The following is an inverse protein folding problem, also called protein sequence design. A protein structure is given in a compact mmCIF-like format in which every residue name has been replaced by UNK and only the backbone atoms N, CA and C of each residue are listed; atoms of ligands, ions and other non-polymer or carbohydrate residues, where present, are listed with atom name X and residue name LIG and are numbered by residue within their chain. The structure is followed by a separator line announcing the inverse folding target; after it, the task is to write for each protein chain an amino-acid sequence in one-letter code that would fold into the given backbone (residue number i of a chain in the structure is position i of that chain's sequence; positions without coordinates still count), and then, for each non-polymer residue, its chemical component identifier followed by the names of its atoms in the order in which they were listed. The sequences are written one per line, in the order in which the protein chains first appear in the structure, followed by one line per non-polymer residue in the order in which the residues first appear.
data_IF_033672697355
#
_entry.id   IF_033672697355
#
_cell.length_a   1.000
_cell.length_b   1.000
_cell.length_c   1.000
_cell.angle_alpha   90.00
_cell.angle_beta   90.00
_cell.angle_gamma   90.00
#
_symmetry.space_group_name_H-M   'P 1'
#
loop_
_entity.id
_entity.type
_entity.pdbx_description
1 polymer ?
#
# COMPACT_ATOMS: atom_id res chain seq x y z
N UNK A 1 -19.72 -19.94 -12.16
CA UNK A 1 -18.72 -19.32 -10.91
C UNK A 1 -18.21 -17.85 -12.01
N UNK A 2 -17.58 -16.96 -10.84
CA UNK A 2 -17.16 -15.81 -12.26
C UNK A 2 -15.62 -16.39 -12.47
N UNK A 3 -15.03 -15.71 -13.41
CA UNK A 3 -13.89 -16.67 -14.09
C UNK A 3 -12.57 -15.52 -13.65
N UNK A 4 -12.88 -14.82 -12.50
CA UNK A 4 -11.80 -14.01 -11.65
C UNK A 4 -12.19 -14.23 -10.64
N UNK A 5 -11.32 -13.85 -9.26
CA UNK A 5 -11.19 -13.80 -7.83
C UNK A 5 -10.60 -12.01 -7.81
N UNK A 6 -10.36 -12.30 -6.52
CA UNK A 6 -10.14 -10.34 -5.61
C UNK A 6 -9.25 -10.45 -5.19
N UNK A 7 -7.92 -11.75 -5.26
CA UNK A 7 -7.17 -11.50 -4.74
C UNK A 7 -6.20 -10.84 -5.75
N UNK A 8 -5.13 -10.10 -5.77
CA UNK A 8 -3.78 -9.91 -6.45
C UNK A 8 -2.80 -10.55 -6.22
N UNK A 9 -2.68 -10.75 -4.54
CA UNK A 9 -1.67 -11.52 -4.33
C UNK A 9 -2.50 -13.09 -3.25
N UNK A 10 -1.53 -13.91 -3.05
CA UNK A 10 -2.07 -15.20 -2.40
C UNK A 10 -1.08 -14.96 -1.70
N UNK A 11 -1.58 -15.92 -0.31
CA UNK A 11 -0.10 -16.49 0.33
C UNK A 11 0.33 -17.68 -0.41
N UNK A 12 2.07 -17.13 -0.91
CA UNK A 12 2.61 -18.42 -1.60
C UNK A 12 3.84 -19.04 -0.98
N UNK A 13 3.88 -20.21 -0.68
CA UNK A 13 4.37 -20.79 0.91
C UNK A 13 5.37 -21.54 -0.21
N UNK A 14 6.35 -21.64 -0.20
CA UNK A 14 7.73 -22.74 -0.81
C UNK A 14 8.40 -21.51 -1.96
N UNK A 15 9.21 -22.22 -2.80
CA UNK A 15 10.00 -22.12 -4.32
C UNK A 15 9.33 -23.15 -5.53
N UNK A 16 9.32 -22.73 -6.71
CA UNK A 16 8.88 -23.13 -8.22
C UNK A 16 10.10 -23.31 -8.79
N UNK A 17 10.19 -24.13 -9.74
CA UNK A 17 10.99 -24.41 -10.82
C UNK A 17 10.44 -24.21 -12.05
N UNK A 18 10.46 -23.51 -13.28
CA UNK A 18 9.40 -23.95 -14.02
C UNK A 18 10.21 -24.24 -15.10
N UNK A 19 9.54 -25.23 -15.99
CA UNK A 19 10.09 -25.89 -17.51
C UNK A 19 9.41 -25.48 -18.50
N UNK A 20 10.11 -25.27 -19.44
CA UNK A 20 9.58 -24.30 -20.98
C UNK A 20 8.44 -25.20 -21.68
N UNK A 21 8.15 -26.66 -21.27
CA UNK A 21 7.15 -27.57 -21.39
C UNK A 21 6.14 -27.11 -20.90
N UNK A 22 5.79 -25.79 -19.74
CA UNK A 22 4.69 -25.66 -18.81
C UNK A 22 4.66 -26.21 -17.51
N UNK A 23 5.43 -26.86 -17.55
CA UNK A 23 5.31 -28.15 -15.85
C UNK A 23 6.08 -26.75 -14.82
N UNK A 24 5.32 -27.06 -13.84
CA UNK A 24 6.14 -26.25 -12.79
C UNK A 24 6.12 -26.90 -11.46
N UNK A 25 7.12 -27.00 -10.64
CA UNK A 25 7.28 -28.20 -9.77
C UNK A 25 7.68 -27.43 -8.58
N UNK A 26 7.10 -27.07 -7.59
CA UNK A 26 6.80 -26.39 -6.45
C UNK A 26 7.98 -27.38 -5.00
N UNK A 27 8.67 -26.72 -4.50
CA UNK A 27 9.63 -27.25 -3.02
C UNK A 27 8.59 -27.07 -1.88
N UNK A 28 8.15 -27.44 -0.82
CA UNK A 28 6.96 -26.98 0.31
C UNK A 28 5.84 -25.67 -0.28
N UNK A 29 5.40 -26.05 -1.50
CA UNK A 29 4.45 -25.56 -1.91
C UNK A 29 3.11 -26.34 -1.25
N UNK A 30 1.69 -26.06 -1.85
CA UNK A 30 0.01 -26.14 -1.55
C UNK A 30 -0.30 -25.98 -2.30
N UNK A 31 -0.02 -26.47 -4.15
CA UNK A 31 -1.18 -25.80 -4.93
C UNK A 31 -2.32 -26.65 -5.04
N UNK A 32 -2.30 -28.03 -4.22
CA UNK A 32 -3.86 -28.69 -4.39
C UNK A 32 -4.93 -27.94 -3.29
N UNK A 33 -4.57 -27.27 -2.31
CA UNK A 33 -5.52 -26.39 -1.72
C UNK A 33 -6.12 -25.61 -2.18
N UNK A 34 -7.36 -25.68 -2.89
CA UNK A 34 -8.04 -24.55 -3.44
C UNK A 34 -8.14 -23.20 -2.31
N UNK A 35 -8.07 -22.80 -1.39
CA UNK A 35 -7.21 -21.61 -0.69
C UNK A 35 -6.41 -21.27 -0.94
N UNK A 36 -5.35 -21.58 -1.56
CA UNK A 36 -3.78 -21.46 -2.10
C UNK A 36 -3.90 -21.17 -3.78
N UNK A 37 -4.27 -22.12 -4.44
CA UNK A 37 -4.92 -22.60 -6.29
C UNK A 37 -6.04 -23.03 -6.56
N UNK A 38 -6.24 -22.65 -7.81
CA UNK A 38 -7.33 -23.22 -8.93
C UNK A 38 -6.97 -23.15 -10.12
N UNK A 39 -7.28 -23.79 -10.56
CA UNK A 39 -7.03 -23.97 -12.32
C UNK A 39 -7.56 -22.65 -13.05
N UNK A 40 -7.06 -21.49 -13.18
CA UNK A 40 -7.16 -20.33 -14.23
C UNK A 40 -6.47 -19.38 -13.82
N UNK A 41 -6.05 -19.85 -12.03
CA UNK A 41 -5.21 -18.72 -11.41
C UNK A 41 -3.82 -18.68 -12.03
N UNK A 42 -3.57 -17.63 -11.52
CA UNK A 42 -2.02 -17.01 -12.56
C UNK A 42 -1.06 -17.34 -11.38
N UNK A 43 0.40 -17.65 -12.13
CA UNK A 43 1.57 -17.79 -11.26
C UNK A 43 2.53 -16.46 -11.81
N UNK A 44 2.86 -15.89 -10.84
CA UNK A 44 3.84 -15.02 -11.64
C UNK A 44 5.04 -15.35 -10.88
N UNK A 45 6.20 -15.52 -11.68
CA UNK A 45 7.88 -16.06 -11.35
C UNK A 45 8.32 -14.58 -10.69
N UNK A 46 8.88 -14.32 -9.95
CA UNK A 46 9.62 -12.78 -9.63
C UNK A 46 10.78 -12.94 -10.29
N UNK A 47 11.49 -13.55 -10.85
CA UNK A 47 12.98 -13.30 -11.40
C UNK A 47 12.56 -13.61 -12.89
N UNK A 48 11.71 -13.16 -13.14
CA UNK A 48 11.00 -13.18 -14.92
C UNK A 48 10.21 -12.12 -14.89
N UNK A 49 9.03 -11.68 -14.04
CA UNK A 49 8.27 -11.37 -14.08
C UNK A 49 7.01 -12.24 -14.77
N UNK A 50 7.21 -12.90 -15.26
CA UNK A 50 6.24 -14.43 -16.55
C UNK A 50 5.01 -14.23 -15.83
N UNK A 51 3.70 -13.77 -16.09
CA UNK A 51 2.61 -14.23 -15.53
C UNK A 51 2.30 -16.04 -16.53
N UNK A 52 1.82 -16.80 -15.58
CA UNK A 52 1.31 -17.87 -15.70
C UNK A 52 0.16 -18.39 -15.66
N UNK A 53 -0.95 -18.73 -16.57
CA UNK A 53 -1.98 -19.55 -16.22
C UNK A 53 -2.07 -21.11 -15.82
N UNK A 54 -2.05 -21.36 -14.76
CA UNK A 54 -2.59 -22.18 -14.41
C UNK A 54 -3.49 -23.46 -15.13
N UNK A 55 -3.21 -24.12 -15.90
CA UNK A 55 -4.23 -25.18 -16.61
C UNK A 55 -4.74 -26.20 -15.89
N UNK A 56 -3.83 -27.08 -15.14
CA UNK A 56 -4.11 -28.25 -14.53
C UNK A 56 -3.40 -27.97 -13.15
N UNK A 57 -3.79 -28.57 -12.06
CA UNK A 57 -2.97 -28.98 -10.66
C UNK A 57 -3.25 -30.49 -10.28
N UNK A 58 -1.57 -31.23 -10.66
CA UNK A 58 -1.65 -32.57 -10.52
C UNK A 58 -1.71 -33.17 -9.14
N UNK A 59 -0.85 -32.00 -8.55
CA UNK A 59 -0.55 -32.29 -6.72
C UNK A 59 -0.22 -30.69 -5.96
N UNK A 60 0.02 -30.80 -4.59
CA UNK A 60 0.64 -29.65 -3.88
C UNK A 60 2.38 -28.91 -4.43
N UNK A 61 2.91 -29.92 -5.27
CA UNK A 61 4.39 -29.61 -5.74
C UNK A 61 3.99 -29.59 -7.22
N UNK A 62 3.16 -29.97 -7.97
CA UNK A 62 2.92 -30.15 -9.59
C UNK A 62 1.87 -29.25 -10.23
N UNK A 63 2.07 -28.25 -10.91
CA UNK A 63 0.46 -27.80 -11.91
C UNK A 63 1.71 -27.96 -13.49
N UNK A 64 0.32 -28.03 -14.06
CA UNK A 64 0.64 -27.10 -15.32
C UNK A 64 0.37 -26.02 -15.97
N UNK A 65 1.17 -25.04 -16.64
CA UNK A 65 0.74 -23.63 -17.17
C UNK A 65 0.65 -23.64 -18.67
N UNK A 66 0.19 -22.06 -18.78
CA UNK A 66 0.28 -21.90 -20.13
C UNK A 66 0.80 -20.28 -20.15
N UNK A 67 1.58 -19.49 -20.89
CA UNK A 67 1.56 -18.33 -21.18
C UNK A 67 0.84 -18.00 -21.22
N UNK A 68 1.08 -16.71 -20.21
CA UNK A 68 -0.45 -15.31 -19.99
C UNK A 68 -0.51 -14.26 -20.63
N UNK A 69 0.65 -14.46 -21.78
CA UNK A 69 0.44 -13.33 -22.99
C UNK A 69 0.83 -14.57 -24.22
N UNK A 70 -0.59 -13.92 -25.09
CA UNK A 70 -0.18 -15.07 -26.23
C UNK A 70 0.84 -14.80 -27.42
N UNK A 71 1.53 -16.05 -27.93
CA UNK A 71 2.77 -15.59 -28.52
C UNK A 71 4.10 -15.73 -27.50
N UNK A 72 4.31 -15.54 -26.72
CA UNK A 72 4.96 -15.85 -25.72
C UNK A 72 5.05 -17.56 -25.69
N UNK A 73 6.17 -18.04 -25.16
CA UNK A 73 6.80 -19.42 -24.56
C UNK A 73 7.00 -18.94 -23.01
N UNK A 74 6.94 -19.89 -22.59
CA UNK A 74 7.24 -20.17 -21.14
C UNK A 74 8.74 -20.28 -21.10
N UNK A 75 8.94 -19.38 -19.96
CA UNK A 75 10.48 -19.20 -19.68
C UNK A 75 11.16 -19.98 -18.49
N UNK A 76 12.23 -20.96 -18.79
CA UNK A 76 12.62 -21.41 -17.87
C UNK A 76 13.08 -21.33 -16.50
N UNK A 77 12.81 -21.71 -15.42
CA UNK A 77 13.16 -21.32 -14.55
C UNK A 77 13.98 -22.52 -13.95
N UNK A 78 15.28 -22.73 -13.62
CA UNK A 78 15.41 -23.98 -13.11
C UNK A 78 16.33 -23.77 -11.99
N UNK A 79 16.42 -22.57 -11.18
CA UNK A 79 16.95 -22.20 -9.55
C UNK A 79 14.94 -21.55 -9.29
N UNK A 80 14.91 -22.89 -7.78
CA UNK A 80 13.89 -22.58 -7.16
C UNK A 80 13.53 -21.28 -6.63
N UNK A 81 12.69 -20.80 -7.58
CA UNK A 81 12.07 -19.11 -7.15
C UNK A 81 11.18 -18.95 -6.58
N UNK A 82 11.25 -17.80 -6.04
CA UNK A 82 10.19 -17.14 -5.70
C UNK A 82 8.88 -16.87 -6.31
N UNK A 83 8.04 -17.01 -5.91
CA UNK A 83 6.57 -16.39 -7.17
C UNK A 83 5.30 -16.10 -5.87
N UNK A 84 4.27 -15.49 -6.92
CA UNK A 84 3.34 -14.73 -6.54
C UNK A 84 2.32 -15.51 -7.37
N UNK A 85 0.76 -15.53 -6.88
CA UNK A 85 0.05 -16.44 -7.62
C UNK A 85 -1.55 -15.33 -6.90
N UNK A 86 -2.43 -15.08 -8.32
CA UNK A 86 -3.27 -14.15 -8.64
C UNK A 86 -4.03 -14.83 -9.20
N UNK A 87 -5.92 -14.38 -8.46
CA UNK A 87 -6.87 -14.90 -9.27
C UNK A 87 -7.20 -14.00 -10.54
N UNK A 88 -5.90 -13.39 -11.10
CA UNK A 88 -6.72 -12.24 -12.47
C UNK A 88 -7.69 -13.27 -13.51
N UNK A 89 -8.29 -12.10 -13.77
CA UNK A 89 -9.31 -12.86 -15.23
C UNK A 89 -9.18 -14.18 -15.92
N UNK A 90 -9.30 -14.77 -16.21
CA UNK A 90 -8.98 -16.09 -16.73
C UNK A 90 -8.55 -15.78 -18.20
N UNK A 91 -9.57 -14.86 -18.87
CA UNK A 91 -9.35 -14.46 -20.10
C UNK A 91 -8.95 -13.05 -20.40
N UNK A 92 -7.86 -12.78 -20.25
CA UNK A 92 -7.15 -11.52 -20.62
C UNK A 92 -7.39 -11.47 -22.51
N UNK A 93 -7.71 -10.16 -22.94
CA UNK A 93 -7.40 -10.68 -24.13
C UNK A 93 -5.99 -10.60 -24.45
N UNK A 94 -5.54 -11.76 -25.67
CA UNK A 94 -4.02 -11.77 -25.59
C UNK A 94 -3.70 -11.27 -26.83
N UNK A 95 -4.58 -10.70 -27.94
CA UNK A 95 -4.59 -10.16 -29.09
C UNK A 95 -4.98 -8.81 -29.17
N UNK A 96 -4.03 -7.68 -29.79
CA UNK A 96 -4.81 -6.43 -29.89
C UNK A 96 -5.39 -5.92 -31.09
N UNK A 97 -6.30 -4.69 -30.89
CA UNK A 97 -6.11 -4.25 -32.62
C UNK A 97 -4.92 -3.14 -32.42
N UNK A 98 -3.96 -3.36 -33.19
CA UNK A 98 -2.43 -2.83 -33.00
C UNK A 98 -1.10 -3.13 -32.77
N UNK A 99 -0.38 -2.96 -33.72
CA UNK A 99 0.96 -3.12 -33.49
C UNK A 99 2.38 -3.05 -32.65
N UNK A 100 1.35 -2.85 -31.26
CA UNK A 100 1.98 -2.17 -29.76
C UNK A 100 1.75 -3.61 -28.70
N UNK A 101 3.13 -3.15 -28.00
CA UNK A 101 3.67 -4.26 -27.12
C UNK A 101 2.51 -3.89 -26.09
N UNK A 102 1.81 -4.59 -24.90
CA UNK A 102 0.79 -4.21 -24.03
C UNK A 102 -0.13 -5.87 -23.67
N UNK A 103 0.67 -6.99 -23.92
CA UNK A 103 -0.41 -8.04 -24.40
C UNK A 103 -0.72 -9.20 -23.30
N UNK A 104 -2.14 -9.19 -22.38
CA UNK A 104 -1.93 -10.36 -21.42
C UNK A 104 -1.78 -10.44 -20.15
N UNK A 105 -1.38 -11.27 -19.67
CA UNK A 105 -1.82 -10.50 -18.26
C UNK A 105 -0.75 -10.56 -17.52
N UNK A 106 0.58 -9.59 -18.21
CA UNK A 106 1.33 -9.00 -16.90
C UNK A 106 1.22 -7.40 -17.40
N UNK A 107 -0.37 -7.32 -17.67
CA UNK A 107 -0.46 -6.26 -17.78
C UNK A 107 -1.67 -5.53 -17.13
N UNK A 108 -2.11 -6.64 -16.41
CA UNK A 108 -3.09 -6.69 -15.99
C UNK A 108 -2.43 -6.32 -14.45
N UNK A 109 -3.05 -5.90 -13.58
CA UNK A 109 -2.93 -5.60 -11.89
C UNK A 109 -4.38 -5.30 -11.20
N UNK A 110 -4.02 -5.66 -9.96
CA UNK A 110 -5.18 -5.82 -9.11
C UNK A 110 -5.11 -4.11 -8.41
N UNK A 111 -6.04 -2.95 -9.13
CA UNK A 111 -5.85 -2.16 -8.23
C UNK A 111 -6.96 -2.20 -7.30
N UNK A 112 -6.42 -1.39 -5.92
CA UNK A 112 -7.05 -1.27 -4.42
C UNK A 112 -7.80 0.21 -4.34
N UNK A 113 -8.69 0.53 -3.42
CA UNK A 113 -9.16 1.55 -3.46
C UNK A 113 -8.01 2.75 -2.84
N UNK A 114 -7.14 2.19 -1.97
CA UNK A 114 -5.41 2.38 -1.29
C UNK A 114 -4.47 2.81 -2.86
N UNK A 115 -4.37 2.14 -3.91
CA UNK A 115 -3.60 2.19 -4.80
C UNK A 115 -4.32 3.10 -6.27
N UNK A 116 -5.94 3.55 -5.87
CA UNK A 116 -6.77 4.54 -6.80
C UNK A 116 -6.10 5.63 -6.36
N UNK A 117 -6.13 6.00 -5.07
CA UNK A 117 -5.75 7.09 -4.59
C UNK A 117 -4.26 7.95 -4.45
N UNK A 118 -3.29 6.59 -4.44
CA UNK A 118 -2.02 6.68 -4.78
C UNK A 118 -1.57 7.04 -6.35
N UNK A 119 -3.00 6.78 -7.31
CA UNK A 119 -2.37 6.97 -8.72
C UNK A 119 -2.99 7.57 -9.55
N UNK A 120 -3.65 9.01 -8.56
CA UNK A 120 -4.62 9.86 -9.21
C UNK A 120 -4.49 9.66 -10.64
N UNK A 121 -3.21 10.52 -10.91
CA UNK A 121 -2.92 10.76 -12.52
C UNK A 121 -2.69 9.93 -13.49
N UNK A 122 -3.15 8.85 -12.86
CA UNK A 122 -3.19 7.36 -13.85
C UNK A 122 -4.68 7.59 -14.66
N UNK A 123 -5.86 8.37 -13.74
CA UNK A 123 -6.97 7.92 -14.17
C UNK A 123 -7.91 7.10 -14.01
N UNK A 124 -7.28 6.08 -13.03
CA UNK A 124 -8.26 4.77 -12.88
C UNK A 124 -9.13 4.66 -12.22
N UNK A 125 -10.63 4.68 -12.58
CA UNK A 125 -11.85 5.20 -12.06
C UNK A 125 -12.92 4.00 -10.76
N UNK A 126 -12.07 2.89 -11.26
CA UNK A 126 -12.65 1.99 -10.44
C UNK A 126 -11.66 0.73 -9.63
N UNK A 127 -11.64 0.49 -8.34
CA UNK A 127 -10.94 -0.85 -8.06
C UNK A 127 -11.15 -2.20 -8.50
N UNK A 128 -10.39 -3.22 -8.66
CA UNK A 128 -10.81 -4.34 -9.32
C UNK A 128 -9.46 -4.64 -10.68
N UNK A 129 -9.97 -5.25 -11.24
CA UNK A 129 -8.75 -6.09 -12.18
C UNK A 129 -8.58 -4.76 -13.29
N UNK A 130 -7.30 -4.07 -13.64
CA UNK A 130 -7.15 -2.91 -14.70
C UNK A 130 -6.04 -3.20 -15.45
N UNK A 131 -6.34 -3.22 -16.13
CA UNK A 131 -5.48 -3.52 -17.66
C UNK A 131 -4.65 -1.93 -17.59
N UNK A 132 -3.32 -2.02 -18.10
CA UNK A 132 -2.37 -1.31 -18.85
C UNK A 132 -2.17 -1.48 -19.75
N UNK A 133 -2.47 -0.25 -20.81
CA UNK A 133 -1.96 0.13 -22.24
C UNK A 133 -1.32 1.13 -23.17
N UNK A 134 -0.04 0.65 -23.66
CA UNK A 134 0.90 1.67 -23.76
C UNK A 134 0.80 1.91 -25.56
N UNK A 135 1.10 2.65 -25.86
CA UNK A 135 0.52 3.08 -27.70
C UNK A 135 1.45 4.31 -27.85
N UNK A 136 1.68 3.74 -29.41
CA UNK A 136 2.51 4.93 -29.32
C UNK A 136 1.75 6.69 -29.72
N UNK A 137 2.14 7.87 -29.08
CA UNK A 137 1.83 9.02 -29.13
C UNK A 137 1.38 9.52 -30.54
N UNK A 138 0.01 10.13 -30.76
CA UNK A 138 -0.31 10.29 -32.56
C UNK A 138 0.93 11.20 -33.48
N UNK A 139 0.73 10.81 -34.36
CA UNK A 139 2.14 10.56 -35.23
C UNK A 139 3.54 9.99 -34.82
N UNK A 140 3.28 9.23 -34.27
CA UNK A 140 4.46 8.21 -33.76
C UNK A 140 5.70 9.37 -32.52
N UNK A 141 4.79 10.31 -31.77
CA UNK A 141 5.42 11.26 -30.59
C UNK A 141 5.16 10.64 -29.82
N UNK A 142 6.07 10.72 -28.92
CA UNK A 142 5.38 10.06 -27.23
C UNK A 142 5.21 9.17 -26.61
N UNK A 143 4.84 8.60 -25.84
CA UNK A 143 4.44 7.41 -25.56
C UNK A 143 3.33 7.84 -24.35
N UNK A 144 2.27 7.10 -24.42
CA UNK A 144 0.28 7.27 -24.15
C UNK A 144 0.42 6.38 -23.25
N UNK A 145 0.02 6.14 -22.22
CA UNK A 145 -0.52 5.28 -21.27
C UNK A 145 -1.96 5.28 -21.08
N UNK A 146 -3.02 4.16 -20.95
CA UNK A 146 -4.14 4.11 -21.00
C UNK A 146 -4.13 3.03 -19.57
N UNK A 147 -5.21 3.25 -18.83
CA UNK A 147 -5.68 1.91 -18.13
C UNK A 147 -7.44 2.11 -18.46
N UNK A 148 -7.79 0.89 -18.44
CA UNK A 148 -8.88 0.11 -18.78
C UNK A 148 -9.60 -0.62 -17.21
N UNK A 149 -10.80 -0.86 -16.91
CA UNK A 149 -10.97 -1.32 -15.90
C UNK A 149 -11.79 -2.57 -16.60
N UNK A 150 -11.05 -3.94 -16.43
CA UNK A 150 -11.67 -5.38 -17.00
C UNK A 150 -12.47 -5.77 -16.19
N UNK A 151 -12.38 -5.32 -14.79
CA UNK A 151 -13.57 -5.58 -13.61
C UNK A 151 -13.42 -5.04 -12.87
N UNK A 152 -14.62 -4.33 -12.66
CA UNK A 152 -14.56 -3.34 -11.36
C UNK A 152 -15.37 -3.89 -9.86
N UNK A 153 -14.77 -3.51 -8.80
CA UNK A 153 -14.95 -4.22 -7.90
C UNK A 153 -15.01 -3.33 -6.74
N UNK A 154 -15.66 -3.69 -5.35
CA UNK A 154 -15.67 -3.06 -4.06
C UNK A 154 -14.00 -3.34 -3.12
N UNK A 155 -13.38 -3.51 -3.65
CA UNK A 155 -11.44 -3.95 -3.48
C UNK A 155 -10.96 -4.94 -3.45
N UNK A 156 -10.28 -5.12 -4.29
CA UNK A 156 -8.36 -6.21 -4.34
C UNK A 156 -8.05 -6.16 -3.03
N UNK A 157 -7.54 -7.56 -2.57
CA UNK A 157 -6.74 -8.19 -1.34
C UNK A 157 -5.38 -8.53 -2.03
N UNK A 158 -4.62 -8.59 -0.63
CA UNK A 158 -3.32 -9.08 -1.38
C UNK A 158 -2.82 -7.65 -2.40
N UNK A 159 -1.24 -7.74 -2.64
CA UNK A 159 -0.50 -6.46 -2.93
C UNK A 159 0.42 -7.79 -4.03
N UNK A 160 0.22 -7.25 -5.06
CA UNK A 160 1.46 -7.65 -6.06
C UNK A 160 2.64 -7.27 -6.24
N UNK A 161 3.70 -7.54 -6.53
CA UNK A 161 4.94 -6.36 -6.67
C UNK A 161 4.99 -5.27 -8.35
N UNK A 162 4.02 -5.17 -8.22
CA UNK A 162 3.67 -3.90 -9.42
C UNK A 162 4.11 -2.49 -9.15
N UNK A 163 4.15 -1.73 -7.67
CA UNK A 163 4.78 -0.77 -7.42
C UNK A 163 5.61 -0.24 -8.97
N UNK A 164 6.34 -0.76 -9.62
CA UNK A 164 6.61 -0.24 -10.57
C UNK A 164 5.52 0.54 -11.62
N UNK A 165 4.83 0.14 -11.62
CA UNK A 165 3.54 0.85 -12.37
C UNK A 165 2.62 1.16 -11.92
N UNK A 166 2.17 0.78 -10.48
CA UNK A 166 0.86 1.03 -9.48
C UNK A 166 1.63 0.84 -8.20
N UNK A 167 1.84 2.77 -7.92
CA UNK A 167 2.91 2.65 -6.52
C UNK A 167 1.76 2.45 -5.19
N UNK A 168 2.10 1.16 -4.22
CA UNK A 168 0.95 1.53 -2.90
C UNK A 168 1.34 2.80 -2.34
N UNK A 169 0.47 2.98 -1.76
CA UNK A 169 0.28 3.94 -0.48
C UNK A 169 1.41 4.14 0.65
N UNK A 170 2.21 4.87 0.80
CA UNK A 170 3.46 4.75 1.57
C UNK A 170 3.15 5.98 2.79
N UNK A 171 3.70 5.67 4.08
CA UNK A 171 3.41 6.72 5.38
C UNK A 171 4.37 6.28 5.75
N UNK A 172 5.36 7.21 6.70
CA UNK A 172 6.22 7.12 7.50
C UNK A 172 6.54 8.27 8.36
N UNK A 173 6.54 7.90 9.86
CA UNK A 173 7.53 9.48 10.80
C UNK A 173 8.80 9.45 10.10
N UNK A 174 9.35 10.05 9.87
CA UNK A 174 10.95 10.82 8.91
C UNK A 174 11.74 11.07 10.34
N UNK A 175 11.24 11.90 10.90
CA UNK A 175 11.20 13.26 12.34
C UNK A 175 10.38 12.95 13.27
N UNK A 176 10.84 11.82 14.73
CA UNK A 176 10.17 12.04 15.60
C UNK A 176 10.12 13.28 16.07
N UNK A 177 9.01 13.44 17.04
CA UNK A 177 9.17 14.62 18.09
C UNK A 177 9.99 14.74 19.10
N UNK A 178 10.65 15.30 19.70
CA UNK A 178 11.69 15.77 21.17
C UNK A 178 11.24 16.26 22.14
N UNK A 179 11.36 15.34 23.20
CA UNK A 179 11.24 16.53 24.17
C UNK A 179 11.48 17.78 24.43
N UNK A 180 11.04 18.16 25.76
CA UNK A 180 10.67 19.96 25.56
C UNK A 180 10.77 20.13 27.07
N UNK A 181 11.26 21.78 27.33
CA UNK A 181 11.07 22.25 28.54
C UNK A 181 10.65 24.02 28.88
N UNK A 182 9.79 23.69 29.31
CA UNK A 182 8.89 24.80 29.49
C UNK A 182 9.63 25.79 31.11
N UNK A 183 10.41 26.81 30.51
CA UNK A 183 10.54 27.44 31.73
C UNK A 183 9.76 28.85 31.98
N UNK A 184 8.90 28.39 33.03
CA UNK A 184 7.88 29.99 33.10
C UNK A 184 8.48 31.06 34.13
N UNK A 185 9.63 30.27 34.87
CA UNK A 185 10.45 31.46 35.49
C UNK A 185 10.73 32.18 34.79
N UNK A 186 11.33 31.64 34.06
CA UNK A 186 12.72 32.71 32.77
C UNK A 186 11.07 33.47 31.37
N UNK A 187 10.48 32.59 31.49
CA UNK A 187 9.48 33.17 30.58
C UNK A 187 7.77 32.45 30.80
N UNK A 188 6.99 33.47 31.88
CA UNK A 188 5.92 32.67 32.47
C UNK A 188 4.45 32.84 31.10
N UNK A 189 4.55 33.50 29.92
CA UNK A 189 3.93 33.18 28.34
C UNK A 189 4.47 31.90 27.30
N UNK A 190 5.47 30.92 27.72
CA UNK A 190 6.17 30.28 27.09
C UNK A 190 5.23 29.13 26.73
N UNK A 191 5.36 29.00 24.93
CA UNK A 191 4.16 27.82 25.07
C UNK A 191 5.00 26.79 24.30
N UNK A 192 5.53 25.55 24.94
CA UNK A 192 6.67 24.82 24.26
C UNK A 192 5.68 24.63 23.00
N UNK A 193 6.14 23.62 21.67
CA UNK A 193 6.13 23.01 21.13
C UNK A 193 6.47 21.50 20.69
N UNK A 194 6.06 20.99 19.80
CA UNK A 194 5.95 19.37 19.49
C UNK A 194 6.03 19.07 18.37
N UNK A 195 6.91 18.71 17.23
CA UNK A 195 6.85 18.93 15.71
C UNK A 195 7.25 17.33 15.36
N UNK A 196 6.68 17.03 14.04
CA UNK A 196 6.88 15.94 13.57
C UNK A 196 6.98 16.02 12.24
N UNK A 197 7.68 15.30 11.22
CA UNK A 197 7.91 15.10 10.09
C UNK A 197 7.39 13.61 9.58
N UNK A 198 6.25 13.82 8.81
CA UNK A 198 6.10 12.19 8.08
C UNK A 198 6.59 12.47 6.50
N UNK A 199 6.80 11.58 5.84
CA UNK A 199 6.84 11.39 4.59
C UNK A 199 5.75 10.43 3.92
N UNK A 200 5.07 10.75 2.97
CA UNK A 200 3.99 10.11 2.00
C UNK A 200 4.49 9.80 0.64
N UNK A 201 3.67 8.64 -0.22
CA UNK A 201 3.77 8.69 -1.41
C UNK A 201 2.30 8.07 -1.50
N UNK A 202 1.66 8.86 -2.40
CA UNK A 202 1.99 9.31 -3.54
C UNK A 202 2.35 10.78 -2.36
N UNK A 203 3.17 12.26 -3.09
CA UNK A 203 2.98 13.10 -2.15
C UNK A 203 2.34 14.18 -2.27
N UNK A 204 0.86 14.06 -2.55
CA UNK A 204 -0.61 14.17 -2.51
C UNK A 204 -1.39 13.64 -1.61
N UNK A 205 -0.58 12.55 -0.71
CA UNK A 205 -1.10 11.73 -0.13
C UNK A 205 -1.70 12.63 1.16
N UNK A 206 -3.19 12.04 1.23
CA UNK A 206 -4.22 12.65 2.45
C UNK A 206 -3.42 11.67 4.38
N UNK A 207 -3.12 12.79 4.88
CA UNK A 207 -2.22 12.13 5.86
C UNK A 207 -3.31 13.44 6.87
N UNK A 208 -3.89 12.50 7.66
CA UNK A 208 -4.48 12.87 9.17
C UNK A 208 -3.91 12.95 10.46
N UNK A 209 -3.55 14.08 11.62
CA UNK A 209 -2.96 13.19 12.78
C UNK A 209 -3.70 13.78 13.62
N UNK A 210 -3.15 13.00 14.81
CA UNK A 210 -3.71 12.73 16.25
C UNK A 210 -2.74 13.04 17.26
N UNK A 211 -2.18 14.13 18.12
CA UNK A 211 -2.03 13.97 19.25
C UNK A 211 -2.86 13.44 20.30
N UNK A 212 -2.01 12.64 20.84
CA UNK A 212 -2.07 12.19 22.79
C UNK A 212 -1.32 12.47 23.83
N UNK A 213 -2.21 12.60 24.24
CA UNK A 213 -1.55 13.05 25.81
C UNK A 213 -1.58 12.23 26.85
N UNK A 214 -0.46 11.64 27.57
CA UNK A 214 -0.94 10.95 28.93
C UNK A 214 -0.21 11.50 29.84
N UNK A 215 -1.05 11.36 31.06
CA UNK A 215 -0.92 12.25 32.51
C UNK A 215 -0.50 11.40 33.16
N UNK A 216 -0.02 9.63 33.16
CA UNK A 216 0.45 8.50 33.63
C UNK A 216 1.60 7.71 33.29
N UNK A 217 2.42 8.70 32.83
CA UNK A 217 3.66 8.27 32.32
C UNK A 217 3.52 6.90 31.39
N UNK A 218 3.02 6.84 29.97
CA UNK A 218 2.49 6.42 29.31
C UNK A 218 1.69 5.25 29.15
N UNK A 219 0.92 5.27 31.02
CA UNK A 219 -0.14 3.64 30.75
C UNK A 219 -1.02 3.85 30.15
N UNK A 220 -1.84 5.17 29.96
CA UNK A 220 -3.04 5.55 29.36
C UNK A 220 -2.84 6.73 28.28
N UNK A 221 -3.81 7.00 27.28
CA UNK A 221 -3.71 7.86 26.12
C UNK A 221 -4.49 8.36 25.74
N UNK A 222 -4.71 9.85 26.29
CA UNK A 222 -6.24 10.30 26.04
C UNK A 222 -5.99 11.05 24.53
N UNK A 223 -7.05 11.23 23.43
CA UNK A 223 -6.95 12.46 22.62
C UNK A 223 -7.08 13.93 22.98
N UNK A 224 -6.06 14.79 22.89
CA UNK A 224 -5.77 15.79 22.88
C UNK A 224 -6.96 16.66 22.02
N UNK A 225 -8.02 17.35 22.36
CA UNK A 225 -9.47 18.23 22.10
C UNK A 225 -9.72 19.44 22.47
N UNK A 226 -9.00 20.08 23.64
CA UNK A 226 -9.07 20.95 24.44
C UNK A 226 -8.58 22.21 23.81
N UNK A 227 -9.13 23.06 23.14
CA UNK A 227 -8.53 24.26 22.50
C UNK A 227 -7.91 25.46 22.88
N UNK A 228 -7.91 25.59 24.44
CA UNK A 228 -8.11 26.74 25.24
C UNK A 228 -6.66 25.71 25.54
N UNK A 229 -6.21 24.61 26.45
CA UNK A 229 -5.12 24.29 27.09
C UNK A 229 -4.06 24.23 25.97
N UNK A 230 -4.07 23.84 24.93
CA UNK A 230 -3.40 23.33 23.27
C UNK A 230 -3.68 24.19 22.35
N UNK A 231 -2.48 24.70 21.60
CA UNK A 231 -2.57 25.31 20.55
C UNK A 231 -2.93 24.56 19.05
N UNK A 232 -2.68 25.33 17.83
CA UNK A 232 -3.50 24.90 16.80
C UNK A 232 -4.45 24.06 16.09
N UNK A 233 -5.53 25.07 15.96
CA UNK A 233 -6.98 24.51 15.42
C UNK A 233 -7.17 25.55 14.64
N UNK A 234 -7.89 25.28 13.33
CA UNK A 234 -8.46 25.77 12.63
C UNK A 234 -10.34 25.32 13.28
N UNK A 235 -10.62 24.69 13.61
CA UNK A 235 -12.13 24.05 13.69
C UNK A 235 -12.23 24.05 15.08
N UNK A 236 -13.31 24.59 16.01
CA UNK A 236 -13.92 23.93 17.20
C UNK A 236 -14.29 22.29 17.46
N UNK A 237 -13.82 21.19 18.14
CA UNK A 237 -13.96 20.29 18.65
C UNK A 237 -13.22 18.73 17.67
N UNK A 238 -11.91 19.25 16.48
CA UNK A 238 -11.28 18.65 16.18
C UNK A 238 -9.54 18.51 16.61
N UNK A 239 -9.33 17.89 17.68
CA UNK A 239 -8.08 17.88 17.62
C UNK A 239 -7.14 17.44 16.85
N UNK A 240 -6.24 18.84 16.34
CA UNK A 240 -4.95 17.38 16.08
C UNK A 240 -4.52 16.80 14.38
N UNK A 241 -4.95 18.23 13.63
CA UNK A 241 -5.16 18.15 11.86
C UNK A 241 -3.58 17.97 11.44
N UNK A 242 -2.40 18.45 12.47
CA UNK A 242 -0.89 19.07 11.98
C UNK A 242 0.31 18.70 12.02
N UNK A 243 1.06 19.07 11.55
CA UNK A 243 2.66 18.47 12.04
C UNK A 243 2.93 19.10 13.13
N UNK A 244 2.23 20.47 13.75
CA UNK A 244 2.92 20.71 15.02
C UNK A 244 2.08 20.75 16.01
N UNK A 245 1.76 20.36 17.33
CA UNK A 245 1.60 20.61 18.71
C UNK A 245 1.91 21.81 19.68
N UNK A 246 1.25 22.85 19.67
CA UNK A 246 1.65 24.17 20.80
C UNK A 246 0.75 23.58 22.04
N UNK A 247 1.54 23.33 23.41
CA UNK A 247 0.77 23.48 24.64
C UNK A 247 0.69 25.11 24.87
N UNK A 248 -0.74 25.64 25.02
CA UNK A 248 -0.61 26.84 25.35
C UNK A 248 -0.36 27.39 27.14
N UNK A 249 -0.95 26.22 27.85
CA UNK A 249 -1.11 26.19 29.40
C UNK A 249 -0.13 25.25 29.77
N UNK A 250 1.05 25.17 30.24
CA UNK A 250 1.87 23.85 30.74
C UNK A 250 1.91 24.43 31.65
N UNK A 251 1.22 25.19 32.68
CA UNK A 251 1.28 24.62 34.18
C UNK A 251 0.68 23.85 34.08
N UNK A 252 0.97 22.77 35.56
CA UNK A 252 0.79 21.39 35.93
C UNK A 252 0.52 20.33 34.65
N UNK A 253 1.95 20.19 33.66
CA UNK A 253 1.94 19.40 33.04
C UNK A 253 2.85 19.16 32.40
N UNK A 254 3.77 19.22 34.07
CA UNK A 254 4.77 18.88 34.50
C UNK A 254 5.04 16.97 34.02
N UNK A 255 6.24 16.74 33.35
CA UNK A 255 6.45 15.15 32.87
C UNK A 255 5.05 14.91 32.05
N UNK A 256 4.20 15.05 31.50
CA UNK A 256 2.72 14.72 31.00
C UNK A 256 3.38 14.21 29.49
N UNK A 257 3.17 12.92 29.15
CA UNK A 257 4.02 12.58 27.84
C UNK A 257 3.13 12.92 26.49
N UNK A 258 3.93 13.18 25.30
CA UNK A 258 3.18 13.44 24.07
C UNK A 258 2.89 12.48 23.29
N UNK A 259 2.36 11.93 22.53
CA UNK A 259 2.77 11.55 20.97
C UNK A 259 1.61 12.03 19.83
N UNK A 260 2.10 11.68 18.86
CA UNK A 260 1.28 12.03 17.27
C UNK A 260 1.23 10.33 17.29
N UNK A 261 -0.53 10.20 16.59
CA UNK A 261 -0.95 8.97 15.10
C UNK A 261 -0.81 9.94 14.01
N UNK A 262 -0.65 8.92 13.26
CA UNK A 262 -0.80 9.46 11.78
C UNK A 262 -1.40 8.29 11.20
N UNK A 263 -2.70 8.62 9.96
CA UNK A 263 -3.37 7.29 9.58
C UNK A 263 -3.72 8.44 8.01
N UNK A 264 -4.55 7.10 7.51
CA UNK A 264 -5.07 7.73 6.52
C UNK A 264 -5.96 8.69 6.35
N UNK A 265 -6.38 9.61 6.00
CA UNK A 265 -7.01 10.95 6.79
C UNK A 265 -8.85 10.58 5.80
N UNK A 266 -8.63 9.83 5.12
CA UNK A 266 -10.38 9.90 4.24
C UNK A 266 -10.53 8.08 4.60
N UNK A 267 -10.10 7.13 4.76
CA UNK A 267 -9.86 5.89 4.98
C UNK A 267 -9.63 5.02 3.68
N UNK A 268 -9.13 5.68 3.05
CA UNK A 268 -8.87 5.30 1.63
C UNK A 268 -7.74 5.69 0.86
N UNK A 269 -6.58 6.18 1.75
CA UNK A 269 -5.41 6.47 1.67
C UNK A 269 -4.03 5.09 1.79
N UNK A 270 -4.64 4.15 2.76
CA UNK A 270 -3.88 2.40 2.27
C UNK A 270 -2.91 2.31 3.58
N UNK A 271 -2.72 2.87 4.19
CA UNK A 271 -1.61 2.93 5.64
C UNK A 271 -2.23 2.82 6.73
N UNK A 272 -1.93 1.98 6.95
CA UNK A 272 -2.42 1.35 8.99
C UNK A 272 -1.51 2.88 9.89
N UNK A 273 -2.19 2.68 10.79
CA UNK A 273 -1.84 3.71 11.60
C UNK A 273 -0.53 3.61 11.91
N UNK A 274 -0.18 4.52 12.18
CA UNK A 274 1.60 5.06 12.61
C UNK A 274 1.67 5.76 13.86
N UNK A 275 2.08 5.32 14.90
CA UNK A 275 2.74 5.88 15.69
C UNK A 275 3.79 6.75 16.34
N UNK A 276 3.96 7.67 16.66
CA UNK A 276 5.46 8.42 16.94
C UNK A 276 6.29 8.14 18.17
N UNK A 277 7.43 8.56 18.28
CA UNK A 277 7.82 8.13 19.70
C UNK A 277 7.54 8.91 20.71
N UNK A 278 7.22 8.54 21.95
CA UNK A 278 7.07 9.55 23.46
C UNK A 278 7.93 10.57 23.51
N UNK A 279 7.25 11.69 23.97
CA UNK A 279 7.83 13.19 24.42
C UNK A 279 7.82 12.99 25.77
N UNK A 280 8.11 13.79 26.58
CA UNK A 280 8.20 13.85 27.74
C UNK A 280 8.38 15.95 27.86
N UNK A 281 7.46 16.52 28.63
CA UNK A 281 7.23 17.89 28.69
C UNK A 281 7.67 17.83 29.92
N UNK A 282 9.27 19.02 30.05
CA UNK A 282 9.28 19.20 31.16
C UNK A 282 8.84 20.79 31.88
N UNK A 283 8.15 20.89 32.76
CA UNK A 283 7.84 22.34 33.29
C UNK A 283 8.85 22.95 34.61
N UNK A 284 9.60 23.86 34.30
CA UNK A 284 9.89 24.66 35.18
C UNK A 284 8.87 25.91 35.61
N UNK A 285 8.45 25.56 36.25
CA UNK A 285 7.82 27.05 36.48
C UNK A 285 8.23 27.76 38.08
N UNK A 286 8.01 28.62 38.21
CA UNK A 286 8.00 29.38 39.42
C UNK A 286 7.88 28.17 40.77
#
# INVERSE_FOLDING_TARGET
MALWGNKDDKTSAGTVNVWANGQVVGTSTFFADPAVAKVGDYITIDASGQNLRITEITSNTIVTVVPGTAGESVTNVSAGGAFALSEKPVYVSMYTVGTGVGEGAANVYGVSIAEQAANVDAGIQHAGWVRRMVSAGAGGIGTRVRYETLVAMSGINGDALDDSVLMDFFAAITTQPSSTTANLIANAALQPTFTVVNSVRPENGNVAYYWQVSTNSGATWANISNATAYGTFTDAGAGKTTTTLLVKQPVGKNTYEYRVKIWGGDGSTGFSEITSSNVILTVIGP
#
